data_IF_764924036323
#
_entry.id   IF_764924036323
#
_cell.length_a   1.000
_cell.length_b   1.000
_cell.length_c   1.000
_cell.angle_alpha   90.00
_cell.angle_beta   90.00
_cell.angle_gamma   90.00
#
_symmetry.space_group_name_H-M   'P 1'
#
loop_
_entity.id
_entity.type
_entity.pdbx_description
1 polymer ?
#
# COMPACT_ATOMS: atom_id res chain seq x y z
N UNK A 1 25.64 -12.97 -12.38
CA UNK A 1 23.86 -13.35 -12.66
C UNK A 1 23.40 -11.89 -12.31
N UNK A 2 22.59 -11.16 -12.40
CA UNK A 2 21.98 -9.80 -12.60
C UNK A 2 20.73 -10.51 -11.34
N UNK A 3 20.90 -9.98 -10.38
CA UNK A 3 20.06 -10.43 -9.37
C UNK A 3 18.40 -9.72 -9.61
N UNK A 4 17.38 -10.37 -10.29
CA UNK A 4 16.22 -9.71 -11.00
C UNK A 4 15.14 -9.58 -9.39
N UNK A 5 14.87 -8.32 -9.26
CA UNK A 5 13.67 -8.37 -8.19
C UNK A 5 12.38 -8.52 -8.56
N UNK A 6 12.29 -9.22 -9.48
CA UNK A 6 11.13 -9.66 -9.88
C UNK A 6 10.42 -10.89 -9.39
N UNK A 7 11.36 -11.61 -8.76
CA UNK A 7 10.91 -12.74 -7.84
C UNK A 7 10.87 -12.49 -6.22
N UNK A 8 11.46 -11.86 -5.28
CA UNK A 8 10.92 -11.13 -4.53
C UNK A 8 9.74 -10.65 -4.47
N UNK A 9 9.28 -9.64 -6.13
CA UNK A 9 8.19 -8.70 -5.56
C UNK A 9 6.90 -10.21 -6.24
N UNK A 10 7.53 -10.47 -6.80
CA UNK A 10 6.47 -11.97 -7.52
C UNK A 10 5.91 -12.40 -6.15
N UNK A 11 6.54 -13.11 -5.31
CA UNK A 11 6.52 -13.73 -3.84
C UNK A 11 5.64 -12.63 -2.58
N UNK A 12 5.82 -11.83 -2.95
CA UNK A 12 5.37 -10.72 -1.83
C UNK A 12 3.69 -10.73 -2.52
N UNK A 13 3.95 -10.34 -3.59
CA UNK A 13 2.45 -10.35 -4.72
C UNK A 13 1.62 -11.46 -4.47
N UNK A 14 2.27 -12.67 -4.45
CA UNK A 14 1.85 -13.76 -3.80
C UNK A 14 0.85 -13.90 -2.84
N UNK A 15 1.91 -13.69 -1.63
CA UNK A 15 1.46 -13.57 -0.06
C UNK A 15 0.17 -12.29 -0.16
N UNK A 16 0.22 -11.05 -0.83
CA UNK A 16 -0.69 -10.16 -1.22
C UNK A 16 -1.94 -10.93 -1.63
N UNK A 17 -2.13 -11.85 -2.54
CA UNK A 17 -3.36 -12.35 -3.25
C UNK A 17 -3.53 -13.14 -1.82
N UNK A 18 -3.14 -13.55 -1.58
CA UNK A 18 -3.45 -15.08 -0.58
C UNK A 18 -4.18 -14.53 0.60
N UNK A 19 -3.43 -13.01 1.03
CA UNK A 19 -3.88 -12.34 2.72
C UNK A 19 -5.04 -12.21 2.13
N UNK A 20 -5.68 -11.34 0.51
CA UNK A 20 -6.58 -10.88 0.55
C UNK A 20 -7.91 -11.63 -0.60
N UNK A 21 -7.34 -12.85 -0.41
CA UNK A 21 -8.60 -14.55 -0.73
C UNK A 21 -8.79 -14.49 0.59
N UNK A 22 -7.81 -14.73 1.89
CA UNK A 22 -8.47 -15.19 3.02
C UNK A 22 -8.88 -14.92 4.05
N UNK A 23 -8.59 -13.72 4.22
CA UNK A 23 -9.25 -12.35 4.87
C UNK A 23 -10.54 -12.58 5.48
N UNK A 24 -11.19 -12.28 6.63
CA UNK A 24 -10.35 -11.94 8.09
C UNK A 24 -9.39 -13.27 8.58
N UNK A 25 -9.45 -14.18 8.04
CA UNK A 25 -8.68 -15.17 8.69
C UNK A 25 -9.46 -15.77 9.86
N UNK A 26 -10.62 -15.68 10.00
CA UNK A 26 -11.52 -15.91 11.29
C UNK A 26 -12.36 -16.47 10.80
N UNK A 27 -13.47 -17.82 11.70
CA UNK A 27 -14.29 -18.49 11.49
C UNK A 27 -14.63 -20.01 10.38
N UNK A 28 -13.26 -20.20 10.33
CA UNK A 28 -12.93 -21.44 9.58
C UNK A 28 -13.43 -22.63 10.04
N UNK A 29 -14.30 -23.47 9.17
CA UNK A 29 -15.08 -24.34 9.73
C UNK A 29 -15.13 -25.22 8.33
N UNK A 30 -15.84 -26.83 8.52
CA UNK A 30 -16.38 -27.52 7.69
C UNK A 30 -17.64 -27.24 7.38
N UNK A 31 -18.16 -26.76 6.08
CA UNK A 31 -19.46 -26.13 5.72
C UNK A 31 -20.36 -27.14 5.12
N UNK A 32 -19.19 -28.40 5.17
CA UNK A 32 -20.39 -29.97 3.91
C UNK A 32 -20.33 -29.23 2.71
N UNK A 33 -19.75 -28.68 1.74
CA UNK A 33 -19.75 -27.67 0.66
C UNK A 33 -19.08 -29.04 -0.35
N UNK A 34 -19.31 -29.52 -1.10
CA UNK A 34 -18.70 -30.29 -2.05
C UNK A 34 -17.52 -28.99 -3.19
N UNK A 35 -16.70 -29.32 -3.41
CA UNK A 35 -15.96 -28.51 -4.42
C UNK A 35 -16.02 -29.03 -5.55
N UNK A 36 -16.94 -29.85 -5.93
CA UNK A 36 -17.39 -29.48 -6.96
C UNK A 36 -18.60 -29.16 -7.19
N UNK A 37 -19.22 -28.58 -6.58
CA UNK A 37 -20.70 -28.04 -6.52
C UNK A 37 -20.23 -25.96 -6.94
N UNK A 38 -19.21 -25.73 -6.63
CA UNK A 38 -18.33 -24.36 -7.18
C UNK A 38 -18.00 -24.53 -8.30
N UNK A 39 -16.89 -25.87 -8.72
CA UNK A 39 -16.39 -25.74 -9.72
C UNK A 39 -17.28 -25.89 -11.60
N UNK A 40 -18.96 -26.51 -11.13
CA UNK A 40 -19.70 -26.70 -12.29
C UNK A 40 -20.76 -26.02 -12.37
N UNK A 41 -20.61 -24.61 -11.03
CA UNK A 41 -21.55 -24.04 -11.17
C UNK A 41 -21.84 -23.10 -12.31
N UNK A 42 -23.22 -22.94 -12.57
CA UNK A 42 -24.03 -21.82 -13.57
C UNK A 42 -22.93 -20.64 -14.00
N UNK A 43 -22.18 -20.66 -14.99
CA UNK A 43 -21.72 -19.35 -15.49
C UNK A 43 -22.62 -18.54 -16.60
N UNK A 44 -22.75 -16.96 -15.93
CA UNK A 44 -21.97 -16.63 -14.42
C UNK A 44 -23.68 -16.83 -13.44
N UNK A 45 -22.46 -16.98 -12.43
CA UNK A 45 -23.36 -17.08 -11.59
C UNK A 45 -24.17 -15.79 -11.05
N UNK A 46 -25.64 -15.52 -10.30
CA UNK A 46 -26.66 -14.97 -9.96
C UNK A 46 -25.95 -13.61 -9.61
N UNK A 47 -25.12 -13.38 -8.92
CA UNK A 47 -25.03 -12.41 -8.07
C UNK A 47 -23.62 -12.04 -8.26
N UNK A 48 -23.12 -11.67 -9.56
CA UNK A 48 -22.05 -11.35 -10.22
C UNK A 48 -22.01 -9.69 -10.56
N UNK A 49 -21.12 -8.88 -10.54
CA UNK A 49 -20.94 -7.95 -11.11
C UNK A 49 -19.88 -7.59 -12.08
N UNK A 50 -19.64 -6.57 -12.65
CA UNK A 50 -18.44 -6.07 -13.32
C UNK A 50 -17.51 -5.62 -12.47
N UNK A 51 -17.66 -4.93 -11.65
CA UNK A 51 -16.48 -4.70 -10.52
C UNK A 51 -15.79 -6.10 -10.13
N UNK A 52 -16.46 -7.08 -9.92
CA UNK A 52 -15.71 -8.59 -9.62
C UNK A 52 -15.02 -8.86 -10.79
N UNK A 53 -15.61 -8.45 -12.00
CA UNK A 53 -15.01 -8.98 -12.92
C UNK A 53 -13.40 -8.06 -13.39
N UNK A 54 -13.60 -7.18 -13.10
CA UNK A 54 -12.38 -6.39 -13.68
C UNK A 54 -11.19 -6.52 -12.27
N UNK A 55 -11.64 -6.54 -10.91
CA UNK A 55 -11.22 -6.85 -9.53
C UNK A 55 -9.93 -7.71 -9.78
N UNK A 56 -11.14 -9.32 -9.85
CA UNK A 56 -10.37 -10.47 -9.98
C UNK A 56 -9.34 -10.47 -11.12
N UNK A 57 -9.89 -9.68 -12.54
CA UNK A 57 -8.41 -10.26 -13.12
C UNK A 57 -7.46 -9.37 -13.62
N UNK A 58 -7.91 -7.73 -12.51
CA UNK A 58 -6.99 -6.85 -12.49
C UNK A 58 -5.74 -7.40 -11.33
N UNK A 59 -6.34 -8.39 -10.15
CA UNK A 59 -5.70 -8.87 -9.00
C UNK A 59 -4.47 -9.58 -9.83
N UNK A 60 -4.75 -10.39 -10.26
CA UNK A 60 -4.11 -11.72 -10.61
C UNK A 60 -3.36 -10.88 -12.07
N UNK A 61 -3.15 -10.17 -12.80
CA UNK A 61 -2.30 -9.45 -13.83
C UNK A 61 -1.15 -9.22 -13.51
N UNK A 62 -0.92 -8.48 -12.34
CA UNK A 62 0.56 -8.28 -12.23
C UNK A 62 1.31 -9.46 -11.54
N UNK A 63 0.93 -10.35 -10.78
CA UNK A 63 1.33 -12.13 -10.48
C UNK A 63 2.05 -12.21 -11.64
N UNK A 64 1.30 -12.49 -12.90
CA UNK A 64 1.65 -13.17 -13.99
C UNK A 64 2.75 -12.21 -14.65
N UNK A 65 2.57 -11.02 -15.17
CA UNK A 65 3.84 -10.04 -15.01
C UNK A 65 4.58 -10.37 -14.67
N UNK A 66 5.01 -10.30 -13.52
CA UNK A 66 6.44 -10.26 -12.49
C UNK A 66 6.48 -11.85 -12.51
N UNK A 67 6.54 -12.90 -12.38
CA UNK A 67 6.46 -14.18 -13.20
C UNK A 67 7.38 -14.27 -14.85
N UNK A 68 6.63 -13.93 -15.26
CA UNK A 68 7.26 -14.06 -17.13
C UNK A 68 8.36 -12.63 -16.73
N UNK A 69 8.63 -11.98 -16.11
CA UNK A 69 9.87 -10.87 -15.96
C UNK A 69 10.84 -11.60 -15.18
N UNK A 70 10.43 -12.63 -14.46
CA UNK A 70 11.33 -13.07 -13.61
C UNK A 70 12.31 -14.38 -14.26
N UNK A 71 11.64 -14.77 -15.16
CA UNK A 71 12.02 -15.79 -16.24
C UNK A 71 12.46 -15.49 -17.44
N UNK A 72 12.14 -14.60 -17.66
CA UNK A 72 13.29 -13.74 -19.00
C UNK A 72 14.39 -13.32 -18.56
N UNK A 73 13.87 -12.56 -17.77
CA UNK A 73 15.56 -12.09 -16.61
C UNK A 73 16.85 -13.16 -16.39
N UNK A 74 16.00 -14.26 -15.81
CA UNK A 74 17.05 -15.79 -15.40
C UNK A 74 16.89 -16.18 -16.92
N UNK A 75 16.92 -16.29 -18.25
CA UNK A 75 17.07 -16.69 -19.41
C UNK A 75 15.92 -18.09 -19.71
N UNK A 76 14.71 -17.86 -18.98
CA UNK A 76 13.83 -19.13 -19.01
C UNK A 76 12.43 -18.26 -19.82
N UNK A 77 13.15 -18.31 -21.27
CA UNK A 77 12.01 -17.58 -22.63
C UNK A 77 10.94 -18.36 -23.05
N UNK A 78 11.05 -20.02 -23.30
CA UNK A 78 10.47 -20.78 -23.58
C UNK A 78 9.65 -21.01 -22.40
N UNK A 79 8.62 -21.03 -22.87
CA UNK A 79 7.29 -21.52 -21.95
C UNK A 79 6.93 -20.81 -20.89
N UNK A 80 7.87 -19.40 -20.84
CA UNK A 80 7.17 -18.40 -19.77
C UNK A 80 6.05 -17.85 -19.27
N UNK A 81 5.17 -17.88 -20.05
CA UNK A 81 4.00 -17.26 -19.91
C UNK A 81 2.94 -18.59 -19.84
N UNK A 82 3.28 -19.80 -20.16
CA UNK A 82 2.02 -21.14 -20.11
C UNK A 82 2.57 -21.15 -18.68
N UNK A 83 3.67 -21.56 -17.83
CA UNK A 83 4.15 -21.64 -16.50
C UNK A 83 3.58 -20.52 -16.15
N UNK A 84 3.63 -19.37 -15.94
CA UNK A 84 3.03 -17.90 -14.96
C UNK A 84 1.59 -18.24 -15.38
N UNK A 85 0.57 -18.73 -16.19
CA UNK A 85 -0.49 -18.98 -16.52
C UNK A 85 -0.70 -20.77 -15.56
N UNK A 86 0.14 -21.53 -15.06
CA UNK A 86 -0.44 -22.77 -14.53
C UNK A 86 -0.27 -22.02 -13.13
N UNK A 87 0.78 -21.66 -13.01
CA UNK A 87 1.15 -21.17 -11.43
C UNK A 87 0.32 -19.88 -10.76
N UNK A 88 -0.02 -19.40 -11.37
CA UNK A 88 -1.26 -18.45 -11.22
C UNK A 88 -2.95 -19.12 -10.93
N UNK A 89 -3.01 -20.31 -12.05
CA UNK A 89 -4.17 -20.61 -12.06
C UNK A 89 -4.38 -21.74 -10.54
N UNK A 90 -2.89 -22.76 -10.72
CA UNK A 90 -2.93 -23.32 -9.21
C UNK A 90 -3.03 -22.59 -7.93
N UNK A 91 -2.63 -21.60 -7.98
CA UNK A 91 -2.97 -20.62 -6.55
C UNK A 91 -4.23 -20.35 -6.81
N UNK A 92 -5.26 -19.93 -7.73
CA UNK A 92 -6.33 -19.12 -7.58
C UNK A 92 -7.26 -20.60 -7.05
N UNK A 93 -6.93 -21.89 -8.17
CA UNK A 93 -7.82 -22.84 -7.63
C UNK A 93 -7.58 -23.29 -5.87
N UNK A 94 -6.26 -23.42 -5.87
CA UNK A 94 -5.94 -23.35 -4.27
C UNK A 94 -6.65 -22.59 -3.01
N UNK A 95 -6.87 -21.05 -3.60
CA UNK A 95 -7.63 -20.16 -2.48
C UNK A 95 -9.07 -20.63 -2.92
N UNK A 96 -9.85 -20.51 -3.96
CA UNK A 96 -11.20 -20.64 -4.12
C UNK A 96 -11.49 -22.33 -3.14
N UNK A 97 -10.53 -23.43 -3.43
CA UNK A 97 -11.07 -24.50 -2.63
C UNK A 97 -10.89 -23.93 -0.78
N UNK A 98 -9.77 -23.13 -0.63
CA UNK A 98 -9.88 -22.45 1.17
C UNK A 98 -10.83 -22.07 1.56
N UNK A 99 -11.28 -21.09 0.36
CA UNK A 99 -12.59 -20.49 0.38
C UNK A 99 -13.84 -21.39 1.06
N UNK A 100 -14.16 -22.29 1.06
CA UNK A 100 -15.17 -23.55 1.17
C UNK A 100 -15.03 -23.30 2.41
N UNK A 101 -14.27 -23.26 3.29
CA UNK A 101 -14.01 -23.23 4.54
C UNK A 101 -14.10 -22.23 5.66
N UNK A 102 -14.68 -21.27 4.50
CA UNK A 102 -14.66 -19.48 5.58
C UNK A 102 -16.18 -19.10 5.05
N UNK A 103 -16.71 -18.82 5.85
CA UNK A 103 -18.35 -18.85 6.14
C UNK A 103 -18.48 -17.44 5.20
N UNK A 104 -17.92 -16.58 5.23
CA UNK A 104 -17.59 -15.36 4.55
C UNK A 104 -17.62 -14.71 3.26
N UNK A 105 -16.52 -16.22 2.51
CA UNK A 105 -16.06 -16.27 1.44
C UNK A 105 -17.12 -17.25 0.30
N UNK A 106 -17.45 -16.86 -0.82
CA UNK A 106 -18.41 -17.75 -1.62
C UNK A 106 -17.25 -18.13 -2.68
N UNK A 107 -17.12 -19.63 -3.15
CA UNK A 107 -15.88 -20.06 -3.91
C UNK A 107 -16.68 -19.56 -5.09
N UNK A 108 -15.57 -19.31 -6.52
CA UNK A 108 -16.80 -18.99 -7.65
C UNK A 108 -15.88 -19.76 -9.12
N UNK A 109 -16.46 -20.31 -9.75
CA UNK A 109 -15.95 -20.48 -11.21
C UNK A 109 -15.50 -19.55 -11.89
N UNK A 110 -15.99 -18.53 -11.92
CA UNK A 110 -15.65 -17.38 -12.69
C UNK A 110 -15.02 -16.56 -12.27
N UNK A 111 -14.59 -16.32 -10.69
CA UNK A 111 -13.23 -15.80 -10.06
C UNK A 111 -12.42 -16.28 -10.58
N UNK A 112 -12.03 -17.99 -10.22
CA UNK A 112 -11.35 -18.88 -10.85
C UNK A 112 -10.69 -18.71 -12.75
N UNK A 113 -11.86 -18.49 -13.60
CA UNK A 113 -11.44 -17.91 -14.47
C UNK A 113 -11.09 -17.07 -14.86
N UNK A 114 -11.28 -15.36 -14.29
CA UNK A 114 -11.06 -14.22 -14.16
C UNK A 114 -9.37 -14.63 -14.09
N UNK A 115 -9.19 -14.96 -12.46
CA UNK A 115 -7.81 -14.96 -12.21
C UNK A 115 -6.80 -15.56 -13.12
N UNK A 116 -7.40 -16.33 -14.13
CA UNK A 116 -6.82 -17.20 -14.53
C UNK A 116 -6.09 -16.17 -15.85
N UNK A 117 -7.09 -15.64 -16.41
CA UNK A 117 -7.17 -14.59 -17.56
C UNK A 117 -6.26 -13.55 -16.86
N UNK A 118 -6.26 -12.95 -15.83
CA UNK A 118 -5.90 -11.80 -15.65
C UNK A 118 -4.45 -11.90 -16.04
N UNK A 119 -3.85 -13.08 -14.81
CA UNK A 119 -2.70 -13.61 -14.93
C UNK A 119 -2.24 -13.98 -16.10
N UNK A 120 -2.61 -14.73 -16.90
CA UNK A 120 -2.04 -14.84 -18.54
C UNK A 120 -2.00 -13.48 -19.57
N UNK A 121 -3.02 -12.49 -19.17
CA UNK A 121 -3.28 -11.08 -19.79
C UNK A 121 -1.58 -10.29 -19.22
N UNK A 122 -1.46 -10.27 -17.83
CA UNK A 122 -0.13 -10.07 -17.44
C UNK A 122 1.21 -10.66 -17.50
N UNK A 123 1.20 -11.97 -17.93
CA UNK A 123 2.21 -12.79 -18.75
C UNK A 123 2.32 -12.15 -19.82
N UNK A 124 1.23 -12.27 -20.66
CA UNK A 124 1.83 -11.70 -22.41
C UNK A 124 1.88 -10.03 -22.18
N UNK A 125 1.68 -9.48 -21.24
CA UNK A 125 2.04 -8.08 -21.41
C UNK A 125 3.69 -7.99 -21.10
N UNK A 126 3.86 -8.62 -20.57
CA UNK A 126 5.16 -8.80 -19.88
C UNK A 126 6.51 -9.37 -21.25
N UNK A 127 5.67 -9.95 -22.06
CA UNK A 127 6.75 -10.67 -22.56
C UNK A 127 6.67 -9.48 -24.03
N UNK A 128 5.41 -8.93 -24.41
CA UNK A 128 5.50 -8.13 -25.05
C UNK A 128 6.23 -6.52 -25.20
N UNK A 129 5.84 -6.59 -23.57
CA UNK A 129 7.25 -5.21 -23.25
C UNK A 129 8.43 -5.74 -23.52
N UNK A 130 8.61 -6.47 -23.09
CA UNK A 130 10.56 -7.25 -23.35
C UNK A 130 10.84 -7.54 -25.40
N UNK A 131 9.61 -7.95 -25.96
CA UNK A 131 9.74 -7.84 -26.93
C UNK A 131 10.01 -6.35 -28.03
N UNK A 132 9.23 -5.65 -27.46
CA UNK A 132 9.19 -3.85 -27.35
C UNK A 132 10.39 -3.35 -27.04
N UNK A 133 11.12 -3.71 -26.30
CA UNK A 133 12.74 -3.23 -25.63
C UNK A 133 12.08 -2.06 -24.70
N UNK A 134 11.04 -2.03 -24.27
CA UNK A 134 10.12 -1.34 -23.08
C UNK A 134 10.89 -1.31 -21.80
N UNK A 135 11.27 -2.39 -21.83
CA UNK A 135 12.11 -3.13 -20.49
C UNK A 135 13.59 -2.34 -19.95
N UNK A 136 14.22 -2.92 -21.24
CA UNK A 136 15.58 -1.59 -21.43
C UNK A 136 15.24 -0.14 -21.73
N UNK A 137 14.66 0.37 -21.98
CA UNK A 137 14.05 1.67 -21.85
C UNK A 137 13.74 2.38 -20.77
N UNK A 138 13.41 1.29 -19.93
CA UNK A 138 12.73 1.73 -18.71
C UNK A 138 13.78 1.41 -17.91
N UNK A 139 14.67 0.64 -18.00
CA UNK A 139 16.28 0.68 -17.17
C UNK A 139 16.76 1.76 -17.86
N UNK A 140 17.07 2.58 -18.58
CA UNK A 140 17.79 3.95 -19.07
C UNK A 140 16.59 4.77 -18.60
N UNK A 141 15.25 4.98 -18.14
CA UNK A 141 15.32 5.60 -17.82
C UNK A 141 15.09 5.81 -16.15
N UNK A 142 15.26 5.12 -15.40
CA UNK A 142 15.62 4.59 -14.04
C UNK A 142 16.91 5.21 -14.17
N UNK A 143 17.96 4.67 -14.72
CA UNK A 143 19.55 5.37 -14.43
C UNK A 143 20.01 6.80 -14.73
N UNK A 144 18.86 7.30 -15.60
CA UNK A 144 19.10 8.94 -15.84
C UNK A 144 18.64 9.56 -14.69
N UNK A 145 17.38 8.90 -13.79
CA UNK A 145 16.26 9.63 -13.14
C UNK A 145 17.10 9.80 -11.76
N UNK A 146 16.92 8.15 -11.20
CA UNK A 146 17.12 7.74 -10.11
C UNK A 146 18.74 7.06 -10.03
N UNK A 147 19.38 7.34 -8.60
CA UNK A 147 20.49 6.57 -8.01
C UNK A 147 20.29 5.01 -8.52
N UNK A 148 21.64 4.54 -8.02
CA UNK A 148 21.84 2.81 -8.59
C UNK A 148 21.01 2.06 -7.24
N UNK A 149 20.80 2.44 -6.16
CA UNK A 149 20.18 2.03 -5.34
C UNK A 149 18.88 1.90 -4.95
N UNK A 150 18.06 3.07 -6.07
CA UNK A 150 16.88 3.16 -5.57
C UNK A 150 15.77 2.57 -5.82
N UNK A 151 15.69 1.30 -5.00
CA UNK A 151 14.63 0.22 -5.58
C UNK A 151 14.08 0.17 -4.61
N UNK A 152 13.91 0.54 -3.05
CA UNK A 152 13.31 0.18 -1.86
C UNK A 152 12.42 1.96 -2.07
N UNK A 153 13.67 3.01 -2.17
CA UNK A 153 12.69 4.09 -2.45
C UNK A 153 11.18 4.28 -3.00
N UNK A 154 11.67 4.03 -4.26
CA UNK A 154 10.61 3.67 -5.27
C UNK A 154 9.70 2.90 -5.01
N UNK A 155 9.56 1.77 -4.19
CA UNK A 155 8.74 0.74 -3.92
C UNK A 155 7.81 1.91 -2.89
N UNK A 156 8.64 1.99 -1.65
CA UNK A 156 7.39 2.95 -0.89
C UNK A 156 7.12 4.09 -1.41
N UNK A 157 7.64 5.47 -2.07
CA UNK A 157 7.15 6.36 -3.17
C UNK A 157 5.71 6.01 -4.12
N UNK A 158 5.85 4.49 -4.43
CA UNK A 158 4.83 4.40 -4.99
C UNK A 158 3.43 3.74 -4.78
N UNK A 159 3.87 3.30 -3.39
CA UNK A 159 2.53 2.61 -1.98
C UNK A 159 2.22 3.71 -1.59
N UNK A 160 3.08 4.80 -1.03
CA UNK A 160 2.26 6.18 -0.64
C UNK A 160 1.14 6.97 -1.07
N UNK A 161 0.90 7.27 -2.47
CA UNK A 161 -0.47 7.13 -3.11
C UNK A 161 -1.32 6.34 -2.46
N UNK A 162 -1.05 5.12 -2.61
CA UNK A 162 -1.99 3.89 -2.31
C UNK A 162 -2.56 4.11 -0.55
N UNK A 163 -1.84 4.72 0.00
CA UNK A 163 -2.10 4.57 1.37
C UNK A 163 -3.09 5.70 1.99
N UNK A 164 -3.00 7.01 0.75
CA UNK A 164 -3.71 8.12 0.88
C UNK A 164 -5.35 7.56 0.63
N UNK A 165 -5.25 6.63 -0.52
CA UNK A 165 -6.94 6.18 -0.68
C UNK A 165 -7.46 5.59 1.19
N UNK A 166 -7.03 5.37 2.02
CA UNK A 166 -7.38 5.06 3.31
C UNK A 166 -8.11 6.33 3.81
N UNK A 167 -9.16 6.96 4.24
CA UNK A 167 -9.47 7.82 4.95
C UNK A 167 -9.02 7.96 6.56
N UNK A 168 -7.75 8.68 6.59
CA UNK A 168 -7.08 9.02 8.02
C UNK A 168 -7.76 10.54 8.65
N UNK A 169 -7.39 10.16 9.91
CA UNK A 169 -7.85 10.89 10.69
C UNK A 169 -7.72 12.20 10.45
N UNK A 170 -6.34 12.29 10.00
CA UNK A 170 -6.16 13.50 10.12
C UNK A 170 -5.02 13.26 8.55
N UNK A 171 -5.85 14.83 7.37
CA UNK A 171 -5.28 14.69 6.04
C UNK A 171 -3.69 14.41 6.05
N UNK A 172 -2.95 13.14 5.51
CA UNK A 172 -2.18 12.67 5.24
C UNK A 172 -1.28 12.61 6.19
N UNK A 173 -1.82 12.55 7.85
CA UNK A 173 -1.51 11.58 8.89
C UNK A 173 -1.33 10.00 8.29
N UNK A 174 -0.20 9.67 8.09
CA UNK A 174 -0.10 8.24 7.79
C UNK A 174 0.69 7.41 9.08
N UNK A 175 0.44 6.41 9.81
CA UNK A 175 0.81 5.60 10.87
C UNK A 175 0.33 5.79 11.82
N UNK A 176 -0.68 5.95 12.26
CA UNK A 176 -1.51 6.27 13.64
C UNK A 176 -1.97 4.90 13.99
N UNK A 177 -1.35 4.27 14.66
CA UNK A 177 -0.88 3.06 15.16
C UNK A 177 -0.82 2.37 17.30
N UNK A 178 -0.79 3.44 17.58
CA UNK A 178 -0.45 3.43 19.09
C UNK A 178 -1.74 3.05 19.85
N UNK A 179 -2.94 3.67 19.31
CA UNK A 179 -4.04 3.64 20.36
C UNK A 179 -4.73 2.35 20.40
N UNK A 180 -4.45 1.89 18.91
CA UNK A 180 -4.82 0.08 18.79
C UNK A 180 -3.84 -0.89 19.38
N UNK A 181 -2.31 -0.51 19.10
CA UNK A 181 -1.93 -1.36 20.19
C UNK A 181 -1.57 -1.80 21.44
N UNK A 182 -2.38 -0.57 21.90
CA UNK A 182 -2.88 -0.42 23.33
C UNK A 182 -3.74 -1.05 23.61
N UNK A 183 -4.70 -0.59 22.74
CA UNK A 183 -6.01 -1.52 23.00
C UNK A 183 -5.70 -3.20 22.53
N UNK A 184 -5.24 -3.93 21.44
CA UNK A 184 -4.92 -4.80 21.46
C UNK A 184 -3.92 -5.47 22.50
N UNK A 185 -3.00 -4.87 23.13
CA UNK A 185 -2.42 -5.30 24.34
C UNK A 185 -3.04 -5.15 25.33
N UNK A 186 -4.23 -4.43 25.60
CA UNK A 186 -5.10 -4.55 27.11
C UNK A 186 -5.88 -5.69 26.67
N UNK A 187 -6.89 -6.51 25.46
CA UNK A 187 -6.92 -7.49 25.19
C UNK A 187 -6.16 -8.48 25.90
N UNK A 188 -4.94 -8.49 24.95
CA UNK A 188 -4.34 -9.74 24.94
C UNK A 188 -3.57 -9.86 26.43
N UNK A 189 -3.21 -8.85 27.59
CA UNK A 189 -2.70 -9.26 28.40
C UNK A 189 -3.87 -9.21 29.84
N UNK A 190 -5.45 -9.44 29.00
CA UNK A 190 -6.63 -9.46 29.88
C UNK A 190 -6.72 -10.31 31.10
N UNK A 191 -6.50 -10.08 32.17
CA UNK A 191 -6.29 -10.93 33.10
C UNK A 191 -5.06 -11.77 33.61
N UNK A 192 -4.20 -11.06 33.07
CA UNK A 192 -2.46 -10.89 33.67
C UNK A 192 -1.91 -10.43 34.25
N UNK A 193 -0.80 -10.73 35.07
CA UNK A 193 -0.31 -9.60 36.12
C UNK A 193 0.40 -8.97 35.36
N UNK A 194 0.81 -8.84 33.58
CA UNK A 194 1.22 -8.06 32.97
C UNK A 194 0.47 -6.68 32.74
N UNK A 195 -0.69 -6.82 32.55
CA UNK A 195 -1.48 -5.46 32.50
C UNK A 195 -1.45 -4.42 33.37
N UNK A 196 -0.66 -4.69 34.43
CA UNK A 196 -0.05 -3.48 34.92
C UNK A 196 1.11 -2.89 34.80
N UNK A 197 1.93 -3.37 34.46
CA UNK A 197 2.93 -2.81 33.45
C UNK A 197 3.14 -2.46 31.94
N UNK A 198 1.66 -2.31 31.57
CA UNK A 198 1.47 -1.68 30.50
C UNK A 198 1.35 0.17 30.80
N UNK A 199 2.28 1.05 30.27
CA UNK A 199 2.20 2.41 30.50
C UNK A 199 0.71 2.62 29.68
N UNK A 200 -0.41 2.43 30.68
CA UNK A 200 -2.10 2.94 29.73
C UNK A 200 -2.44 4.47 29.96
N UNK A 201 -2.91 4.63 28.91
CA UNK A 201 -2.94 6.29 29.14
C UNK A 201 -4.37 6.69 29.95
N UNK A 202 -3.94 7.15 30.82
CA UNK A 202 -5.05 7.15 32.02
C UNK A 202 -6.22 8.27 31.85
N UNK A 203 -5.53 9.53 30.78
CA UNK A 203 -6.44 9.78 29.68
C UNK A 203 -7.25 9.66 28.33
N UNK A 204 -8.58 10.36 28.00
CA UNK A 204 -8.85 10.23 26.86
C UNK A 204 -7.61 11.18 25.63
N UNK A 205 -7.92 11.20 24.75
CA UNK A 205 -6.69 11.88 23.91
C UNK A 205 -7.59 13.01 22.99
N UNK A 206 -6.88 13.98 23.76
CA UNK A 206 -7.41 15.34 22.92
C UNK A 206 -6.98 15.45 22.03
N UNK A 207 -8.34 15.98 21.07
CA UNK A 207 -7.85 16.40 19.25
C UNK A 207 -6.70 17.59 19.31
N UNK A 208 -5.81 17.49 17.96
CA UNK A 208 -4.51 17.90 18.09
C UNK A 208 -5.32 19.65 17.73
N UNK A 209 -4.53 20.72 18.16
CA UNK A 209 -4.64 21.77 18.12
C UNK A 209 -4.46 22.29 16.69
N UNK A 210 -4.72 23.49 16.15
CA UNK A 210 -4.59 23.92 14.77
C UNK A 210 -3.12 23.64 14.39
N UNK A 211 -2.32 24.26 15.23
CA UNK A 211 -1.11 24.10 14.83
C UNK A 211 -0.39 22.93 14.96
N UNK A 212 -0.90 21.89 15.84
CA UNK A 212 -0.61 20.40 15.47
C UNK A 212 -0.64 19.80 14.45
N UNK A 213 -2.07 20.11 14.23
CA UNK A 213 -2.62 19.77 12.85
C UNK A 213 -1.55 20.14 11.10
N UNK A 214 -1.72 21.49 11.49
CA UNK A 214 -1.05 22.09 10.75
C UNK A 214 1.05 21.46 9.98
N UNK A 215 1.06 21.39 11.16
CA UNK A 215 2.55 20.53 11.38
C UNK A 215 2.63 18.83 10.98
N UNK A 216 1.50 18.65 10.85
CA UNK A 216 0.94 16.87 11.13
C UNK A 216 1.07 16.73 9.62
N UNK A 217 0.15 17.50 8.75
CA UNK A 217 0.14 17.96 7.38
C UNK A 217 1.29 18.55 6.65
N UNK A 218 1.58 19.13 7.14
CA UNK A 218 3.35 19.62 6.62
C UNK A 218 4.52 18.21 6.75
N UNK A 219 4.63 17.83 7.93
CA UNK A 219 5.04 16.77 7.47
C UNK A 219 4.70 15.77 6.74
N UNK A 220 3.48 15.16 6.83
CA UNK A 220 3.34 14.18 6.06
C UNK A 220 3.06 14.00 4.19
N UNK A 221 3.40 15.47 3.89
CA UNK A 221 3.40 16.01 2.83
C UNK A 221 4.97 15.78 2.29
N UNK A 222 5.86 16.54 3.45
CA UNK A 222 7.25 16.86 3.30
C UNK A 222 7.43 15.47 3.27
N UNK A 223 7.69 14.45 4.27
CA UNK A 223 8.25 13.17 4.28
C UNK A 223 8.63 12.18 3.08
N UNK A 224 7.33 12.19 1.84
CA UNK A 224 7.71 11.55 0.63
C UNK A 224 8.22 12.09 -0.67
N UNK A 225 8.34 13.68 -0.62
CA UNK A 225 9.22 14.28 -0.88
C UNK A 225 11.02 14.80 -0.87
N UNK A 226 11.46 14.31 0.55
CA UNK A 226 11.98 13.72 1.21
C UNK A 226 13.05 12.56 0.94
N UNK A 227 11.90 11.17 0.95
CA UNK A 227 12.20 10.12 0.21
C UNK A 227 12.71 10.92 -0.99
N UNK A 228 11.68 11.03 -1.70
CA UNK A 228 12.10 11.54 -3.18
C UNK A 228 13.48 11.84 -3.25
N UNK A 229 13.67 13.12 -2.77
CA UNK A 229 15.07 13.81 -2.65
C UNK A 229 16.34 12.80 -2.43
N UNK A 230 16.40 11.69 -1.66
CA UNK A 230 17.23 10.38 -1.50
C UNK A 230 17.18 9.77 -2.67
N UNK A 231 16.59 9.44 -3.31
CA UNK A 231 16.81 8.63 -4.86
C UNK A 231 16.74 9.02 -5.91
N UNK A 232 16.28 10.60 -6.13
CA UNK A 232 16.47 11.56 -7.22
C UNK A 232 17.46 12.38 -7.48
N UNK A 233 18.27 12.71 -9.06
CA UNK A 233 19.18 12.61 -8.94
C UNK A 233 19.86 14.25 -9.20
N UNK A 234 18.75 14.92 -9.90
CA UNK A 234 18.88 16.08 -9.89
C UNK A 234 18.06 16.94 -9.84
N UNK A 235 18.43 18.31 -9.08
CA UNK A 235 17.30 19.00 -8.58
C UNK A 235 16.12 19.99 -8.87
N UNK A 236 16.15 20.18 -10.30
CA UNK A 236 14.93 20.75 -11.48
C UNK A 236 13.96 19.21 -11.27
N UNK A 237 14.50 17.91 -11.05
CA UNK A 237 13.87 16.95 -11.24
C UNK A 237 13.42 16.60 -9.76
N UNK A 238 13.83 17.09 -8.35
CA UNK A 238 13.37 17.02 -7.15
C UNK A 238 12.64 18.42 -7.13
N UNK A 239 12.62 19.49 -7.72
CA UNK A 239 11.38 20.25 -7.73
C UNK A 239 10.21 19.90 -8.10
N UNK A 240 10.61 19.20 -9.67
CA UNK A 240 9.17 18.86 -10.05
C UNK A 240 8.74 17.65 -9.19
N UNK A 241 9.07 16.46 -8.72
CA UNK A 241 8.55 15.89 -8.22
C UNK A 241 7.92 16.11 -7.12
N UNK A 242 8.66 17.21 -6.28
CA UNK A 242 7.64 17.65 -5.03
C UNK A 242 6.10 18.21 -5.48
N UNK A 243 6.29 19.01 -6.37
CA UNK A 243 4.86 19.91 -7.10
C UNK A 243 4.23 17.90 -7.10
N UNK A 244 4.87 17.05 -7.75
CA UNK A 244 3.94 16.16 -8.48
C UNK A 244 3.10 15.23 -6.76
N UNK A 245 3.75 15.25 -6.18
CA UNK A 245 3.67 14.70 -4.81
C UNK A 245 2.38 15.93 -4.41
N UNK A 246 2.43 16.89 -4.12
CA UNK A 246 1.32 17.21 -3.58
C UNK A 246 0.36 17.38 -4.28
N UNK A 247 -0.22 17.49 -5.34
CA UNK A 247 -1.18 17.26 -6.53
C UNK A 247 -1.87 15.91 -6.29
N UNK A 248 -0.45 15.06 -6.14
CA UNK A 248 -0.84 13.59 -6.12
C UNK A 248 -1.75 13.49 -4.87
N UNK A 249 -1.33 13.70 -4.25
CA UNK A 249 -1.57 13.44 -2.80
C UNK A 249 -2.80 14.28 -2.24
N UNK A 250 -3.69 15.60 -2.54
CA UNK A 250 -4.31 16.67 -2.75
C UNK A 250 -5.32 15.68 -3.85
N UNK A 251 -5.32 15.01 -4.62
CA UNK A 251 -6.34 14.79 -5.44
C UNK A 251 -6.27 13.33 -4.96
N UNK A 252 -5.36 12.42 -4.51
CA UNK A 252 -6.04 11.35 -3.95
C UNK A 252 -6.74 11.17 -2.25
N UNK A 253 -6.43 12.29 -1.47
CA UNK A 253 -7.14 12.16 -0.53
C UNK A 253 -8.54 12.82 -0.91
N UNK A 254 -9.14 13.64 -1.41
CA UNK A 254 -10.24 14.25 -1.93
C UNK A 254 -10.64 13.34 -2.61
N UNK A 255 -10.37 12.07 -3.24
CA UNK A 255 -10.52 10.91 -4.03
C UNK A 255 -11.28 9.74 -3.05
N UNK A 256 -9.92 9.92 -2.07
CA UNK A 256 -10.75 8.80 -0.73
C UNK A 256 -11.95 9.64 -0.16
N UNK A 257 -12.02 10.58 0.28
CA UNK A 257 -13.21 11.37 0.74
C UNK A 257 -14.33 11.29 -0.13
N UNK A 258 -14.58 11.38 -1.28
CA UNK A 258 -15.48 11.36 -2.18
C UNK A 258 -15.87 10.18 -2.24
N UNK A 259 -15.32 8.54 -2.35
CA UNK A 259 -15.21 7.56 -2.13
C UNK A 259 -15.98 7.39 -1.03
N UNK A 260 -15.60 7.93 0.34
CA UNK A 260 -15.87 7.25 1.72
C UNK A 260 -17.08 8.09 2.09
N UNK A 261 -17.82 9.21 1.64
CA UNK A 261 -18.55 10.05 1.97
C UNK A 261 -19.43 10.69 1.11
N UNK A 262 -18.59 10.41 -0.28
CA UNK A 262 -19.93 10.91 -1.15
C UNK A 262 -18.78 12.25 -1.88
N UNK A 263 -19.46 12.37 -3.37
CA UNK A 263 -18.57 13.64 -4.13
C UNK A 263 -18.82 15.01 -3.41
N UNK A 264 -20.22 15.45 -2.64
CA UNK A 264 -20.27 16.62 -2.24
C UNK A 264 -18.46 16.44 -0.86
N UNK A 265 -18.39 15.76 0.18
CA UNK A 265 -18.00 15.89 0.63
C UNK A 265 -16.31 16.15 0.34
N UNK A 266 -15.70 15.84 -0.43
CA UNK A 266 -14.41 15.61 -1.55
C UNK A 266 -13.99 16.50 -1.05
N UNK A 267 -14.29 17.54 -0.30
CA UNK A 267 -13.40 18.95 0.25
C UNK A 267 -13.21 19.78 1.11
N UNK A 268 -14.05 18.74 2.40
CA UNK A 268 -14.11 19.49 3.44
C UNK A 268 -13.21 19.11 4.54
N UNK A 269 -12.55 18.17 4.20
CA UNK A 269 -11.06 17.84 4.48
C UNK A 269 -10.18 19.24 4.60
N UNK A 270 -10.35 20.21 3.69
CA UNK A 270 -9.74 21.22 3.37
C UNK A 270 -9.70 22.75 4.17
N UNK A 271 -9.36 22.16 5.59
CA UNK A 271 -9.63 23.30 6.97
C UNK A 271 -8.46 24.11 6.23
N UNK A 272 -8.80 25.48 6.79
CA UNK A 272 -7.41 26.41 7.43
C UNK A 272 -6.25 25.80 7.46
N UNK A 273 -5.90 25.32 8.78
CA UNK A 273 -4.73 24.52 9.09
C UNK A 273 -4.63 23.56 8.14
N UNK A 274 -4.84 22.57 7.16
CA UNK A 274 -4.70 22.16 6.24
C UNK A 274 -3.96 22.61 5.00
N UNK A 275 -4.84 24.17 4.64
CA UNK A 275 -4.54 24.56 3.29
C UNK A 275 -2.54 24.92 3.51
N UNK A 276 -3.00 25.45 5.06
CA UNK A 276 -1.42 26.54 5.51
C UNK A 276 -0.42 25.16 5.58
N UNK A 277 -0.83 23.92 6.15
CA UNK A 277 0.31 22.88 5.92
C UNK A 277 0.78 22.37 4.55
N UNK A 278 -0.01 22.52 3.84
CA UNK A 278 0.24 21.94 2.42
C UNK A 278 1.20 22.79 1.78
N UNK A 279 0.59 24.37 1.60
CA UNK A 279 1.62 25.49 1.02
C UNK A 279 3.17 25.24 2.06
N UNK A 280 3.24 25.41 3.41
CA UNK A 280 3.94 24.70 3.90
C UNK A 280 5.05 23.62 3.51
N UNK A 281 4.37 22.64 3.54
CA UNK A 281 5.27 21.77 3.01
C UNK A 281 5.68 21.75 1.71
N UNK A 282 5.10 22.21 0.54
CA UNK A 282 5.28 23.22 -0.50
C UNK A 282 6.53 23.62 -0.35
N UNK A 283 6.53 24.49 -0.09
CA UNK A 283 7.60 25.79 0.45
C UNK A 283 9.04 25.39 1.04
N UNK A 284 8.94 24.30 2.16
CA UNK A 284 9.64 23.93 2.69
C UNK A 284 10.60 22.67 2.39
N UNK A 285 9.60 21.72 1.12
CA UNK A 285 9.96 20.58 0.32
C UNK A 285 10.67 21.97 -1.12
N UNK A 286 10.52 22.80 -1.43
CA UNK A 286 11.33 23.78 -2.44
C UNK A 286 12.80 23.91 -1.80
N UNK A 287 12.70 25.10 -0.96
CA UNK A 287 13.89 25.09 0.13
C UNK A 287 14.93 24.40 0.07
N UNK A 288 14.30 22.84 0.62
CA UNK A 288 15.57 21.84 0.71
C UNK A 288 15.13 20.89 -0.59
N UNK A 289 14.87 21.10 -1.45
CA UNK A 289 15.46 20.69 -3.22
C UNK A 289 17.30 20.86 -2.87
N UNK A 290 17.95 21.54 -2.72
CA UNK A 290 19.44 21.90 -3.13
C UNK A 290 20.10 20.77 -1.41
N UNK A 291 19.70 19.99 -0.75
CA UNK A 291 20.25 19.10 0.40
C UNK A 291 20.81 18.41 -0.69
N UNK A 292 22.28 17.80 -0.04
CA UNK A 292 22.96 16.80 -0.55
C UNK A 292 22.10 15.39 0.51
N UNK A 293 22.20 14.39 -0.72
CA UNK A 293 20.70 13.25 -0.28
C UNK A 293 21.35 12.96 0.91
N UNK A 294 22.40 12.57 1.89
CA UNK A 294 22.65 12.12 2.86
C UNK A 294 21.98 13.19 4.27
N UNK A 295 21.88 14.69 3.59
CA UNK A 295 20.74 15.32 4.82
C UNK A 295 19.31 15.36 4.29
N UNK A 296 19.22 15.07 3.55
CA UNK A 296 17.85 14.49 2.93
C UNK A 296 17.44 13.14 4.40
N UNK A 297 18.19 12.47 4.17
CA UNK A 297 18.13 11.13 4.88
C UNK A 297 17.82 11.56 6.52
N UNK A 298 18.71 12.42 7.13
CA UNK A 298 19.22 13.13 8.52
C UNK A 298 17.52 13.82 8.80
N UNK A 299 16.73 14.65 7.91
CA UNK A 299 15.46 15.57 8.06
C UNK A 299 14.58 14.63 8.06
N UNK A 300 14.68 13.58 7.15
CA UNK A 300 13.78 12.72 6.98
C UNK A 300 13.51 12.11 8.04
N UNK A 301 14.43 11.38 8.86
CA UNK A 301 14.42 10.70 10.02
C UNK A 301 13.74 11.65 11.06
N UNK A 302 13.99 13.05 11.25
CA UNK A 302 13.48 13.83 12.29
C UNK A 302 12.05 14.21 12.15
N UNK A 303 11.95 14.30 10.87
CA UNK A 303 10.15 14.46 10.13
C UNK A 303 9.57 13.14 10.24
N UNK A 304 9.59 12.11 10.11
CA UNK A 304 8.97 10.89 10.39
C UNK A 304 9.29 11.02 12.09
N UNK A 305 10.07 11.24 12.82
CA UNK A 305 9.88 10.91 13.87
C UNK A 305 9.41 11.95 14.53
N UNK A 306 9.31 13.09 14.19
CA UNK A 306 7.91 14.08 15.14
C UNK A 306 6.50 13.82 14.48
N UNK A 307 6.22 13.37 12.78
CA UNK A 307 5.21 13.42 12.33
C UNK A 307 4.54 12.42 13.57
N UNK A 308 5.41 11.00 13.62
CA UNK A 308 4.58 9.76 14.02
C UNK A 308 4.14 10.01 15.86
N UNK A 309 5.21 11.23 16.56
CA UNK A 309 5.03 11.28 17.52
C UNK A 309 3.74 12.14 18.04
N UNK A 310 3.18 13.30 16.80
CA UNK A 310 2.14 14.18 17.38
C UNK A 310 0.90 13.16 16.85
N UNK A 311 1.07 12.45 15.38
CA UNK A 311 0.03 12.09 15.40
C UNK A 311 -0.64 10.86 15.94
N UNK A 312 0.44 9.76 16.66
CA UNK A 312 -0.30 8.97 17.53
C UNK A 312 -0.27 9.79 19.28
N UNK A 313 -0.37 10.79 19.34
CA UNK A 313 -1.09 11.48 20.45
C UNK A 313 -2.62 12.30 19.97
N UNK A 314 -2.99 11.88 18.70
CA UNK A 314 -3.65 12.47 18.74
C UNK A 314 -4.79 11.78 18.59
N UNK A 315 -6.69 11.83 18.88
CA UNK A 315 -7.45 10.13 19.04
C UNK A 315 -7.56 9.99 17.68
N UNK A 316 -7.69 8.65 17.14
CA UNK A 316 -8.25 8.21 16.28
C UNK A 316 -10.12 8.60 16.14
N UNK A 317 -10.15 9.45 15.33
CA UNK A 317 -11.56 10.25 14.94
C UNK A 317 -12.61 9.43 15.32
N UNK A 318 -13.90 9.85 16.13
CA UNK A 318 -15.02 9.38 16.21
C UNK A 318 -15.65 8.92 14.62
N UNK A 319 -15.53 9.70 13.99
CA UNK A 319 -15.62 8.80 12.29
C UNK A 319 -15.09 7.51 11.96
N UNK A 320 -14.13 7.26 12.35
CA UNK A 320 -13.39 6.54 12.05
C UNK A 320 -14.08 5.23 12.70
N UNK A 321 -14.51 4.85 13.57
CA UNK A 321 -15.16 3.47 14.23
C UNK A 321 -16.66 3.72 13.35
N UNK A 322 -17.37 4.56 12.79
CA UNK A 322 -18.90 4.96 12.26
C UNK A 322 -18.59 4.53 10.87
N UNK A 323 -16.97 5.06 10.20
CA UNK A 323 -17.22 4.72 9.09
C UNK A 323 -16.49 3.30 8.49
N UNK A 324 -15.86 2.91 9.69
CA UNK A 324 -15.14 1.37 9.54
C UNK A 324 -16.29 0.69 9.56
N UNK A 325 -17.82 1.27 10.62
CA UNK A 325 -18.87 -0.07 10.56
C UNK A 325 -20.02 0.24 9.54
N UNK A 326 -19.72 1.49 9.17
CA UNK A 326 -20.94 1.56 7.88
C UNK A 326 -20.09 0.56 6.42
N UNK A 327 -18.68 0.81 6.62
CA UNK A 327 -17.71 0.24 5.52
C UNK A 327 -17.91 -0.76 5.34
N UNK A 328 -17.43 -1.86 6.74
CA UNK A 328 -18.08 -3.66 7.01
C UNK A 328 -18.99 -3.58 6.44
N UNK A 329 -20.20 -2.89 6.17
CA UNK A 329 -21.56 -3.25 5.99
C UNK A 329 -21.56 -3.22 4.48
N UNK A 330 -20.57 -2.58 3.57
CA UNK A 330 -20.86 -2.34 2.14
C UNK A 330 -19.94 -2.78 1.16
N UNK A 331 -20.46 -3.21 0.25
CA UNK A 331 -19.54 -3.06 -0.94
C UNK A 331 -17.82 -3.58 -1.14
N UNK A 332 -17.63 -3.13 -0.23
CA UNK A 332 -16.00 -2.68 -0.55
C UNK A 332 -14.60 -3.46 0.37
N UNK A 333 -15.31 -4.53 1.21
CA UNK A 333 -14.86 -5.03 2.22
C UNK A 333 -13.44 -5.59 1.82
N UNK A 334 -13.23 -5.73 0.22
CA UNK A 334 -11.36 -6.48 0.10
C UNK A 334 -10.75 -5.54 -0.30
N UNK A 335 -11.00 -4.11 -0.25
CA UNK A 335 -9.86 -3.39 -0.70
C UNK A 335 -9.32 -2.66 0.76
N UNK A 336 -10.12 -2.32 1.96
CA UNK A 336 -9.76 -1.67 3.04
C UNK A 336 -9.00 -2.26 3.81
N UNK A 337 -8.84 -3.00 3.76
CA UNK A 337 -7.71 -4.11 4.82
C UNK A 337 -6.32 -3.66 4.05
N UNK A 338 -6.14 -3.43 2.73
CA UNK A 338 -4.90 -3.25 2.59
C UNK A 338 -4.56 -1.71 2.76
N UNK A 339 -5.12 -0.82 2.32
CA UNK A 339 -5.37 0.44 2.12
C UNK A 339 -4.93 1.21 3.85
N UNK A 340 -5.32 0.25 4.17
CA UNK A 340 -5.57 0.45 6.39
C UNK A 340 -4.16 -0.04 6.25
N UNK A 341 -3.72 -1.21 6.14
CA UNK A 341 -2.16 -1.67 6.50
C UNK A 341 -1.66 -1.08 5.72
N UNK A 342 -1.55 -0.73 4.70
CA UNK A 342 -0.39 0.83 3.98
C UNK A 342 -0.89 1.74 4.77
N UNK A 343 -1.65 2.42 4.98
CA UNK A 343 -1.92 3.71 5.84
C UNK A 343 -1.01 3.53 6.98
N UNK A 344 -0.96 2.36 7.89
CA UNK A 344 -0.66 2.29 8.95
C UNK A 344 1.14 1.88 8.89
N UNK A 345 1.45 0.76 8.16
CA UNK A 345 2.97 0.52 7.90
C UNK A 345 3.91 1.67 7.00
N UNK A 346 3.43 2.22 6.03
CA UNK A 346 4.45 2.97 5.61
C UNK A 346 5.25 3.53 5.94
N UNK A 347 4.98 4.51 6.89
CA UNK A 347 5.72 5.71 7.98
C UNK A 347 6.80 4.86 8.64
N UNK A 348 6.65 3.54 8.94
CA UNK A 348 7.43 2.68 9.80
C UNK A 348 8.35 2.11 9.20
N UNK A 349 8.01 1.40 7.83
CA UNK A 349 8.87 0.79 6.64
C UNK A 349 9.70 1.57 5.79
N UNK A 350 9.08 3.65 5.96
CA UNK A 350 10.11 4.52 5.40
C UNK A 350 10.83 4.59 6.50
N UNK A 351 10.99 4.29 7.59
CA UNK A 351 11.55 4.68 8.97
C UNK A 351 12.74 4.08 9.19
N UNK A 352 12.45 2.27 9.02
CA UNK A 352 13.15 1.28 8.74
C UNK A 352 14.46 1.57 7.62
N UNK A 353 13.85 1.42 6.42
CA UNK A 353 14.28 1.93 4.74
C UNK A 353 15.38 2.79 5.01
N UNK A 354 15.28 4.17 5.40
CA UNK A 354 16.02 5.04 5.65
C UNK A 354 17.16 4.94 6.59
N UNK A 355 16.69 4.04 8.50
CA UNK A 355 17.71 4.02 8.85
C UNK A 355 18.71 2.54 8.69
N UNK A 356 18.24 1.81 7.83
CA UNK A 356 19.12 1.02 7.10
C UNK A 356 19.75 1.55 6.19
N UNK A 357 19.55 2.34 5.21
CA UNK A 357 20.12 3.17 4.52
C UNK A 357 21.18 4.32 5.00
N UNK A 358 20.80 4.99 6.08
CA UNK A 358 21.84 5.95 6.54
C UNK A 358 23.21 5.00 7.78
N UNK A 359 22.76 3.85 8.04
CA UNK A 359 23.62 2.86 8.85
C UNK A 359 24.35 2.23 7.69
N UNK A 360 24.01 1.93 6.00
CA UNK A 360 25.04 1.52 5.62
C UNK A 360 26.41 2.49 5.39
N UNK A 361 27.40 1.77 5.89
CA UNK A 361 28.41 3.16 5.35
C UNK A 361 29.07 2.83 4.04
N UNK A 362 29.40 4.29 3.69
CA UNK A 362 29.62 4.27 2.14
C UNK A 362 31.30 3.31 2.26
N UNK A 363 30.76 1.78 1.25
CA UNK A 363 32.01 0.90 1.30
C UNK A 363 32.27 1.40 -0.36
N UNK A 364 33.51 2.19 0.22
CA UNK A 364 34.96 2.37 -0.51
C UNK A 364 33.97 3.50 -2.33
N UNK A 365 34.75 4.72 -1.56
CA UNK A 365 35.40 5.65 -2.82
C UNK A 365 36.65 5.85 -2.14
#
# INVERSE_FOLDING_TARGET
MHKTSAWPLALIYTALIVFASLFPFDGWRAQGIDPLVFLLARLPPPYWTGFDVVTNAAGYAPLGFLLVLGMLRSGWGRGAVLLATVVGALLSLSLEFLQIYLPRRVPSNLDLLLNIGGTLAGALSAALLERLGALDRWSDFRSRWFVADASGGMVLLALWPMALLFPAAVPFGLGQVLERLEAALIELLADTPFLDWLPLREAALDPLSPSGELLCVTLGLLIPCLLGYCVIRQMGRRALFALGVVVVGVVLTALSAALSWGPVHAWEWMSLPVRVGVWGALALALLLVALPRRACAAVLLLALAWHLALLNQAPTSAYFAQTLQIWEQGRFIRFYGLGQWLGWLWPYATLLYVLLRVSRRDAQT
#
